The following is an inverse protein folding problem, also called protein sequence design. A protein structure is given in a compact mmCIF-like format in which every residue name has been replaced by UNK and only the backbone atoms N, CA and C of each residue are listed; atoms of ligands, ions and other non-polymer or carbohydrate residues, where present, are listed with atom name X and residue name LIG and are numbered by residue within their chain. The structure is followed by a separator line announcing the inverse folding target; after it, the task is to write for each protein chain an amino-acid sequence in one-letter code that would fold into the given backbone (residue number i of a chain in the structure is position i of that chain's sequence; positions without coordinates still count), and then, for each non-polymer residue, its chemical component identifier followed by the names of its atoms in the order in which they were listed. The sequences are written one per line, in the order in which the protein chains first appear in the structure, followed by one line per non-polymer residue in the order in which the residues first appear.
data_IF_396896735815
#
_entry.id   IF_396896735815
#
_cell.length_a   1.000
_cell.length_b   1.000
_cell.length_c   1.000
_cell.angle_alpha   90.00
_cell.angle_beta   90.00
_cell.angle_gamma   90.00
#
_symmetry.space_group_name_H-M   'P 1'
#
loop_
_entity.id
_entity.type
_entity.pdbx_description
1 polymer ?
#
# COMPACT_ATOMS: atom_id res chain seq x y z
N UNK A 1 -46.79 -9.63 -17.37
CA UNK A 1 -46.05 -10.16 -16.31
C UNK A 1 -44.94 -11.39 -17.17
N UNK A 2 -45.19 -11.98 -18.85
CA UNK A 2 -44.82 -13.05 -19.13
C UNK A 2 -42.96 -12.11 -19.68
N UNK A 3 -43.09 -11.16 -20.41
CA UNK A 3 -41.74 -10.05 -21.06
C UNK A 3 -41.02 -10.15 -20.17
N UNK A 4 -41.62 -9.54 -18.77
CA UNK A 4 -40.42 -9.48 -18.00
C UNK A 4 -39.61 -10.31 -17.54
N UNK A 5 -40.29 -11.86 -17.20
CA UNK A 5 -39.53 -13.43 -16.59
C UNK A 5 -38.59 -13.37 -17.93
N UNK A 6 -38.94 -13.20 -19.31
CA UNK A 6 -38.23 -13.74 -20.20
C UNK A 6 -37.16 -12.97 -20.10
N UNK A 7 -36.94 -11.49 -19.83
CA UNK A 7 -35.55 -10.71 -20.23
C UNK A 7 -34.84 -10.60 -18.94
N UNK A 8 -35.46 -11.30 -17.62
CA UNK A 8 -34.98 -11.60 -16.56
C UNK A 8 -33.82 -12.96 -16.56
N UNK A 9 -34.67 -13.97 -17.01
CA UNK A 9 -34.11 -14.71 -17.29
C UNK A 9 -33.05 -14.88 -18.50
N UNK A 10 -33.00 -14.25 -19.31
CA UNK A 10 -31.62 -14.26 -20.27
C UNK A 10 -30.46 -13.18 -19.86
N UNK A 11 -30.99 -12.55 -18.48
CA UNK A 11 -29.89 -11.60 -17.93
C UNK A 11 -29.03 -12.90 -17.24
N UNK A 12 -29.81 -13.29 -16.32
CA UNK A 12 -29.38 -14.53 -14.98
C UNK A 12 -28.24 -15.45 -16.42
N UNK A 13 -28.94 -16.29 -17.73
CA UNK A 13 -28.11 -16.98 -18.45
C UNK A 13 -26.82 -16.03 -18.68
N UNK A 14 -26.52 -14.76 -19.39
CA UNK A 14 -25.45 -13.99 -19.79
C UNK A 14 -24.91 -13.97 -18.86
N UNK A 15 -25.20 -13.51 -17.30
CA UNK A 15 -24.64 -13.36 -15.91
C UNK A 15 -24.25 -15.33 -15.78
N UNK A 16 -24.72 -16.07 -15.92
CA UNK A 16 -24.13 -17.12 -15.54
C UNK A 16 -22.99 -17.75 -16.64
N UNK A 17 -23.21 -17.56 -18.04
CA UNK A 17 -22.06 -17.53 -19.41
C UNK A 17 -21.10 -16.75 -18.37
N UNK A 18 -21.14 -15.18 -18.09
CA UNK A 18 -19.90 -14.87 -17.95
C UNK A 18 -19.35 -15.40 -16.55
N UNK A 19 -19.71 -15.74 -15.52
CA UNK A 19 -19.14 -16.43 -14.50
C UNK A 19 -18.23 -17.33 -14.82
N UNK A 20 -18.92 -18.65 -15.99
CA UNK A 20 -18.39 -19.49 -16.31
C UNK A 20 -17.19 -19.09 -16.92
N UNK A 21 -16.82 -18.43 -17.76
CA UNK A 21 -15.77 -17.67 -18.68
C UNK A 21 -14.78 -16.59 -18.34
N UNK A 22 -15.01 -16.78 -16.86
CA UNK A 22 -14.32 -16.10 -15.69
C UNK A 22 -14.12 -14.51 -16.19
N UNK A 23 -15.04 -14.08 -17.46
CA UNK A 23 -15.04 -12.55 -17.63
C UNK A 23 -15.39 -11.74 -16.47
N UNK A 24 -16.82 -12.07 -15.87
CA UNK A 24 -17.23 -11.87 -14.71
C UNK A 24 -15.90 -11.59 -13.60
N UNK A 25 -15.68 -12.23 -13.15
CA UNK A 25 -14.50 -11.87 -12.18
C UNK A 25 -13.41 -11.16 -12.35
N UNK A 26 -13.19 -11.30 -13.76
CA UNK A 26 -11.94 -10.12 -13.88
C UNK A 26 -12.35 -8.75 -13.92
N UNK A 27 -13.58 -9.01 -13.70
CA UNK A 27 -13.97 -7.35 -14.01
C UNK A 27 -14.83 -6.82 -12.38
N UNK A 28 -14.87 -7.77 -11.80
CA UNK A 28 -14.66 -7.65 -10.10
C UNK A 28 -13.65 -7.14 -9.24
N UNK A 29 -12.45 -8.07 -9.86
CA UNK A 29 -11.54 -7.89 -9.43
C UNK A 29 -10.43 -6.44 -9.68
N UNK A 30 -10.74 -6.64 -11.30
CA UNK A 30 -10.33 -4.61 -11.71
C UNK A 30 -10.87 -3.81 -11.26
N UNK A 31 -12.25 -3.64 -10.93
CA UNK A 31 -13.16 -2.92 -10.67
C UNK A 31 -12.70 -2.35 -9.24
N UNK A 32 -12.59 -3.35 -8.35
CA UNK A 32 -12.00 -3.16 -6.69
C UNK A 32 -10.49 -2.81 -6.75
N UNK A 33 -9.49 -3.15 -7.43
CA UNK A 33 -8.36 -2.01 -7.54
C UNK A 33 -8.22 -0.66 -8.39
N UNK A 34 -9.26 -0.65 -9.18
CA UNK A 34 -9.66 0.68 -10.06
C UNK A 34 -10.14 1.94 -8.69
N UNK A 35 -11.06 1.28 -7.95
CA UNK A 35 -12.01 2.19 -7.33
C UNK A 35 -10.90 2.48 -5.80
N UNK A 36 -9.57 2.15 -5.84
CA UNK A 36 -8.74 2.66 -5.01
C UNK A 36 -8.62 3.89 -4.58
N UNK A 37 -8.16 5.03 -5.93
CA UNK A 37 -7.97 6.39 -5.56
C UNK A 37 -9.78 6.67 -5.79
N UNK A 38 -10.66 6.14 -5.50
CA UNK A 38 -11.92 7.24 -5.25
C UNK A 38 -11.96 7.07 -3.68
N UNK A 39 -13.83 8.11 -3.88
CA UNK A 39 -14.33 7.85 -2.32
C UNK A 39 -14.28 6.86 -1.99
N UNK A 40 -14.16 6.53 -0.19
CA UNK A 40 -14.27 5.25 0.47
C UNK A 40 -15.58 4.49 0.11
N UNK A 41 -16.69 5.05 -0.58
CA UNK A 41 -17.95 4.41 -0.68
C UNK A 41 -18.08 3.68 -2.03
N UNK A 42 -17.27 3.89 -2.88
CA UNK A 42 -17.29 3.41 -3.62
C UNK A 42 -16.46 2.32 -4.21
N UNK A 43 -15.72 1.94 -3.35
CA UNK A 43 -14.16 1.30 -3.12
C UNK A 43 -14.93 0.02 -1.95
N UNK A 44 -15.95 0.14 -1.59
CA UNK A 44 -16.42 -0.49 -0.44
C UNK A 44 -17.82 -1.02 -1.28
N UNK A 45 -18.63 -0.40 -1.95
CA UNK A 45 -19.20 -0.84 -3.23
C UNK A 45 -19.13 -2.25 -3.78
N UNK A 46 -17.74 -2.08 -4.60
CA UNK A 46 -17.23 -3.02 -5.46
C UNK A 46 -17.03 -3.95 -4.77
N UNK A 47 -16.67 -3.74 -3.36
CA UNK A 47 -16.19 -5.14 -2.22
C UNK A 47 -17.31 -6.19 -2.34
N UNK A 48 -18.28 -5.12 -1.37
CA UNK A 48 -19.65 -5.74 -1.08
C UNK A 48 -20.40 -6.55 -2.34
N UNK A 49 -20.09 -5.80 -3.45
CA UNK A 49 -20.84 -6.58 -5.25
C UNK A 49 -19.51 -7.72 -5.31
N UNK A 50 -18.57 -8.07 -5.19
CA UNK A 50 -17.69 -9.01 -5.68
C UNK A 50 -18.33 -10.06 -4.43
N UNK A 51 -18.10 -9.78 -3.16
CA UNK A 51 -18.72 -10.75 -1.89
C UNK A 51 -19.94 -11.62 -2.11
N UNK A 52 -20.94 -10.92 -2.20
CA UNK A 52 -22.25 -10.67 -2.40
C UNK A 52 -22.37 -12.32 -3.89
N UNK A 53 -21.56 -12.00 -5.45
CA UNK A 53 -21.83 -12.69 -6.29
C UNK A 53 -20.66 -13.65 -5.66
N UNK A 54 -19.73 -13.78 -5.00
CA UNK A 54 -18.76 -14.74 -5.20
C UNK A 54 -19.34 -15.91 -4.39
N UNK A 55 -20.46 -15.49 -3.04
CA UNK A 55 -21.06 -16.53 -1.82
C UNK A 55 -22.16 -16.98 -2.69
N UNK A 56 -22.58 -16.13 -3.65
CA UNK A 56 -24.14 -16.74 -4.11
C UNK A 56 -23.33 -17.91 -5.25
N UNK A 57 -22.72 -17.89 -6.30
CA UNK A 57 -22.12 -18.66 -7.43
C UNK A 57 -20.71 -19.41 -6.58
N UNK A 58 -20.45 -19.35 -5.41
CA UNK A 58 -19.44 -20.88 -5.33
C UNK A 58 -20.33 -22.26 -5.11
N UNK A 59 -19.67 -23.05 -5.67
CA UNK A 59 -20.62 -24.44 -6.04
C UNK A 59 -19.04 -25.21 -4.85
N UNK A 60 -20.02 -26.07 -4.50
CA UNK A 60 -19.00 -27.00 -3.30
C UNK A 60 -18.26 -27.73 -4.13
N UNK A 61 -18.15 -27.68 -5.28
CA UNK A 61 -17.17 -28.76 -6.31
C UNK A 61 -15.83 -27.68 -6.06
N UNK A 62 -15.75 -26.57 -6.37
CA UNK A 62 -14.74 -25.35 -6.38
C UNK A 62 -14.25 -24.58 -5.26
N UNK A 63 -14.79 -25.68 -4.30
CA UNK A 63 -14.41 -25.09 -2.65
C UNK A 63 -12.92 -25.72 -2.40
N UNK A 64 -11.97 -24.58 -2.31
CA UNK A 64 -10.65 -25.47 -1.47
C UNK A 64 -10.15 -24.27 -0.72
N UNK A 65 -9.18 -24.72 0.48
CA UNK A 65 -8.45 -24.00 1.14
C UNK A 65 -7.41 -23.60 1.09
N UNK A 66 -6.63 -22.66 0.12
CA UNK A 66 -4.95 -22.98 0.40
C UNK A 66 -4.63 -22.75 1.60
N UNK A 67 -3.61 -23.00 2.39
CA UNK A 67 -2.88 -22.92 3.63
C UNK A 67 -2.57 -21.31 3.78
N UNK A 68 -2.19 -21.09 2.41
CA UNK A 68 -1.70 -19.23 2.30
C UNK A 68 -3.31 -17.94 2.89
N UNK A 69 -4.69 -18.81 2.60
CA UNK A 69 -5.52 -17.87 3.04
C UNK A 69 -5.79 -17.91 4.24
N UNK A 70 -5.32 -18.97 4.90
CA UNK A 70 -5.46 -18.97 6.45
C UNK A 70 -4.93 -18.39 7.12
N UNK A 71 -3.73 -17.57 6.59
CA UNK A 71 -2.85 -16.53 7.34
C UNK A 71 -3.53 -15.35 7.79
N UNK A 72 -4.28 -14.43 6.61
CA UNK A 72 -5.34 -13.78 6.95
C UNK A 72 -6.55 -13.76 8.10
N UNK A 73 -7.15 -14.92 7.56
CA UNK A 73 -8.14 -15.16 8.47
C UNK A 73 -7.70 -15.51 9.46
N UNK A 74 -6.71 -16.30 9.92
CA UNK A 74 -5.89 -16.50 11.16
C UNK A 74 -6.13 -14.70 12.63
N UNK A 75 -5.20 -13.68 11.05
CA UNK A 75 -4.87 -12.16 11.87
C UNK A 75 -6.73 -11.93 12.43
N UNK A 76 -7.54 -12.19 11.30
CA UNK A 76 -9.01 -12.07 12.01
C UNK A 76 -9.41 -12.24 13.05
N UNK A 77 -9.22 -13.85 13.31
CA UNK A 77 -9.62 -14.45 14.21
C UNK A 77 -9.47 -13.62 15.64
N UNK A 78 -7.54 -13.69 15.48
CA UNK A 78 -6.90 -13.20 16.47
C UNK A 78 -7.07 -11.66 17.13
N UNK A 79 -7.91 -10.80 16.13
CA UNK A 79 -8.22 -9.43 16.50
C UNK A 79 -9.91 -9.58 17.05
N UNK A 80 -10.83 -10.71 16.33
CA UNK A 80 -11.47 -11.00 17.49
C UNK A 80 -11.29 -11.37 18.83
N UNK A 81 -10.52 -12.15 19.10
CA UNK A 81 -10.18 -12.38 20.17
C UNK A 81 -9.49 -11.52 21.38
N UNK A 82 -8.67 -10.49 20.58
CA UNK A 82 -8.36 -8.87 21.28
C UNK A 82 -9.33 -8.78 22.09
N UNK A 83 -11.12 -8.37 21.69
CA UNK A 83 -11.74 -8.76 22.88
C UNK A 83 -11.62 -8.42 23.94
N UNK A 84 -11.02 -9.98 24.46
CA UNK A 84 -11.42 -10.26 25.31
C UNK A 84 -10.26 -9.47 26.44
N UNK A 85 -8.94 -8.92 26.05
CA UNK A 85 -8.14 -7.97 26.60
C UNK A 85 -7.66 -6.85 26.77
N UNK A 86 -8.74 -6.42 25.58
CA UNK A 86 -8.49 -4.94 24.97
C UNK A 86 -8.76 -3.82 26.03
N UNK A 87 -7.78 -2.68 26.37
CA UNK A 87 -8.13 -1.79 26.73
C UNK A 87 -9.11 -0.88 26.28
N UNK A 88 -9.19 -0.74 25.22
CA UNK A 88 -10.16 0.32 24.21
C UNK A 88 -11.53 -0.20 23.40
N UNK A 89 -12.25 -1.27 24.09
CA UNK A 89 -13.33 -2.32 23.52
C UNK A 89 -14.21 -0.95 22.26
N UNK A 90 -14.76 -0.13 22.62
CA UNK A 90 -15.49 1.22 21.17
C UNK A 90 -14.80 0.98 20.28
N UNK A 91 -12.72 1.05 20.22
CA UNK A 91 -12.15 0.76 18.85
C UNK A 91 -12.06 0.28 18.47
N UNK A 92 -11.38 -1.11 19.61
CA UNK A 92 -12.06 -2.34 19.06
C UNK A 92 -12.64 -3.26 18.11
N UNK A 93 -14.18 -2.54 18.32
CA UNK A 93 -15.62 -3.23 17.64
C UNK A 93 -15.36 -2.10 16.17
N UNK A 94 -14.75 -1.11 16.20
CA UNK A 94 -15.03 -0.36 14.70
C UNK A 94 -13.33 -0.69 14.09
N UNK A 95 -12.71 -1.14 14.88
CA UNK A 95 -11.07 -2.07 13.79
C UNK A 95 -11.85 -3.51 13.37
N UNK A 96 -12.27 -3.65 14.16
CA UNK A 96 -12.98 -5.55 13.50
C UNK A 96 -14.20 -5.19 12.41
N UNK A 97 -14.76 -4.14 12.21
CA UNK A 97 -15.73 -3.66 11.19
C UNK A 97 -14.90 -3.71 9.82
N UNK A 98 -13.89 -2.55 10.25
CA UNK A 98 -12.90 -2.45 9.11
C UNK A 98 -12.07 -3.26 8.73
N UNK A 99 -11.88 -4.29 9.56
CA UNK A 99 -10.69 -5.65 9.10
C UNK A 99 -11.33 -6.67 8.62
N UNK A 100 -12.89 -6.67 8.33
CA UNK A 100 -13.53 -7.70 8.50
C UNK A 100 -13.05 -8.28 6.73
N UNK A 101 -13.06 -7.61 6.34
CA UNK A 101 -12.34 -7.71 4.56
C UNK A 101 -11.05 -8.63 5.02
N UNK A 102 -9.99 -8.98 5.72
CA UNK A 102 -9.11 -10.19 6.02
C UNK A 102 -9.55 -11.72 6.08
N UNK A 103 -11.25 -11.42 6.34
CA UNK A 103 -11.77 -12.94 6.50
C UNK A 103 -12.50 -12.80 5.29
N UNK A 104 -13.50 -11.79 4.75
CA UNK A 104 -14.25 -12.24 3.71
C UNK A 104 -13.88 -12.29 2.52
N UNK A 105 -12.75 -11.49 1.91
CA UNK A 105 -11.71 -11.59 0.84
C UNK A 105 -11.63 -12.99 0.93
N UNK A 106 -10.25 -13.54 1.84
CA UNK A 106 -10.09 -14.88 1.86
C UNK A 106 -10.94 -16.06 1.71
N UNK A 107 -11.87 -15.97 2.42
CA UNK A 107 -13.11 -17.02 2.08
C UNK A 107 -13.67 -16.91 0.70
N UNK A 108 -14.07 -15.82 -0.09
CA UNK A 108 -14.61 -15.41 -1.16
C UNK A 108 -13.54 -16.30 -2.29
N UNK A 109 -12.23 -16.46 -2.15
CA UNK A 109 -11.06 -16.51 -3.16
C UNK A 109 -11.16 -18.25 -2.90
N UNK A 110 -11.81 -18.64 -1.61
CA UNK A 110 -11.80 -20.12 -1.86
C UNK A 110 -13.03 -20.68 -2.55
N UNK A 111 -13.88 -20.25 -2.76
CA UNK A 111 -15.13 -20.41 -3.27
C UNK A 111 -14.94 -20.27 -4.59
N UNK A 112 -13.81 -19.52 -5.19
CA UNK A 112 -13.59 -19.01 -6.91
C UNK A 112 -13.55 -20.02 -7.81
N UNK A 113 -14.09 -19.71 -8.74
CA UNK A 113 -13.23 -20.58 -10.38
C UNK A 113 -11.67 -20.29 -10.56
N UNK A 114 -11.08 -21.79 -10.72
CA UNK A 114 -9.58 -20.83 -10.95
C UNK A 114 -9.31 -20.03 -11.49
N UNK A 115 -8.15 -19.41 -11.01
CA UNK A 115 -7.42 -18.28 -12.43
C UNK A 115 -6.31 -18.52 -12.55
N UNK A 116 -5.93 -18.33 -13.98
CA UNK A 116 -4.80 -18.34 -14.90
C UNK A 116 -4.31 -17.29 -14.63
N UNK A 117 -2.89 -17.22 -15.39
CA UNK A 117 -2.25 -16.10 -15.41
C UNK A 117 -2.41 -15.13 -16.41
N UNK A 118 -3.21 -15.36 -17.51
CA UNK A 118 -3.96 -14.83 -18.83
C UNK A 118 -4.96 -13.67 -17.84
N UNK A 119 -5.67 -14.65 -16.82
CA UNK A 119 -7.14 -14.06 -16.63
C UNK A 119 -6.63 -12.61 -15.47
N UNK A 120 -5.46 -13.11 -14.67
CA UNK A 120 -4.79 -11.72 -13.83
C UNK A 120 -3.93 -10.65 -14.77
N UNK A 121 -3.18 -10.82 -15.56
CA UNK A 121 -2.71 -9.90 -16.60
C UNK A 121 -3.99 -9.48 -17.31
N UNK A 122 -4.76 -9.42 -17.50
CA UNK A 122 -6.06 -9.05 -18.24
C UNK A 122 -6.22 -7.91 -16.66
N UNK A 123 -6.72 -8.46 -15.31
CA UNK A 123 -7.08 -7.27 -14.22
C UNK A 123 -5.88 -6.27 -13.99
N UNK A 124 -4.61 -6.41 -14.07
CA UNK A 124 -3.66 -5.61 -13.92
C UNK A 124 -3.49 -4.84 -15.30
N UNK A 125 -3.79 -5.26 -16.35
CA UNK A 125 -4.18 -4.40 -17.35
C UNK A 125 -5.31 -3.26 -17.83
N UNK A 126 -6.43 -3.72 -17.15
CA UNK A 126 -7.74 -2.41 -16.85
C UNK A 126 -6.82 -1.79 -15.70
N UNK A 127 -6.23 -2.63 -14.52
CA UNK A 127 -5.81 -1.46 -13.57
C UNK A 127 -4.80 -0.59 -14.11
N UNK A 128 -4.06 -0.87 -14.80
CA UNK A 128 -2.75 0.25 -15.02
C UNK A 128 -3.19 1.78 -15.51
N UNK A 129 -4.34 1.17 -17.14
CA UNK A 129 -4.74 1.83 -17.84
C UNK A 129 -5.49 3.18 -17.08
N UNK A 130 -6.30 2.20 -16.13
CA UNK A 130 -7.18 3.34 -15.07
C UNK A 130 -6.41 4.18 -14.48
N UNK A 131 -5.17 3.60 -13.66
CA UNK A 131 -4.26 4.11 -13.12
C UNK A 131 -3.58 5.68 -13.46
N UNK A 132 -3.29 5.15 -15.22
CA UNK A 132 -3.09 6.28 -16.13
C UNK A 132 -3.86 7.58 -16.29
N UNK A 133 -5.18 6.79 -16.26
CA UNK A 133 -6.68 7.67 -16.71
C UNK A 133 -6.49 9.02 -15.05
N UNK A 134 -6.30 8.39 -13.67
CA UNK A 134 -6.47 9.14 -12.42
C UNK A 134 -5.45 9.93 -12.66
N UNK A 135 -3.79 9.58 -13.09
CA UNK A 135 -2.24 10.38 -13.24
C UNK A 135 -3.07 11.66 -14.17
N UNK A 136 -3.37 11.49 -14.94
CA UNK A 136 -3.86 12.15 -16.13
C UNK A 136 -5.12 13.24 -15.54
N UNK A 137 -6.06 12.58 -14.83
CA UNK A 137 -7.01 13.66 -14.12
C UNK A 137 -6.59 14.67 -13.41
N UNK A 138 -5.41 13.83 -12.56
CA UNK A 138 -4.85 14.49 -11.14
C UNK A 138 -4.06 15.58 -11.59
N UNK A 139 -3.19 15.84 -12.81
CA UNK A 139 -2.82 16.85 -13.40
C UNK A 139 -3.24 17.88 -14.38
N UNK A 140 -4.90 17.29 -14.84
CA UNK A 140 -6.04 18.52 -15.10
C UNK A 140 -6.25 18.87 -14.08
N UNK A 141 -6.57 18.90 -12.82
CA UNK A 141 -7.34 19.10 -11.94
C UNK A 141 -5.72 20.31 -11.39
N UNK A 142 -4.61 19.65 -11.01
CA UNK A 142 -3.53 20.61 -10.66
C UNK A 142 -3.45 21.78 -11.61
N UNK A 143 -4.14 21.53 -13.00
CA UNK A 143 -3.71 22.67 -14.18
C UNK A 143 -4.56 23.90 -13.53
N UNK A 144 -5.81 23.36 -13.34
CA UNK A 144 -6.74 24.32 -12.88
C UNK A 144 -6.62 24.98 -11.46
N UNK A 145 -6.20 24.07 -10.64
CA UNK A 145 -5.88 25.02 -9.32
C UNK A 145 -4.49 25.56 -9.22
N UNK A 146 -4.31 25.78 -10.29
CA UNK A 146 -2.62 26.44 -10.48
C UNK A 146 -2.95 27.94 -11.44
N UNK A 147 -4.25 27.61 -12.41
CA UNK A 147 -4.61 28.90 -12.91
C UNK A 147 -5.03 29.86 -11.75
N UNK A 148 -6.00 29.52 -10.61
CA UNK A 148 -6.43 29.97 -9.86
C UNK A 148 -5.75 30.39 -8.73
N UNK A 149 -4.32 30.01 -8.14
CA UNK A 149 -3.99 30.08 -6.97
C UNK A 149 -2.43 30.63 -7.47
N UNK A 150 -2.11 30.32 -8.28
CA UNK A 150 -0.43 30.69 -9.34
C UNK A 150 0.83 29.54 -7.83
N UNK A 151 0.22 29.05 -7.53
CA UNK A 151 0.83 27.81 -6.41
C UNK A 151 1.63 26.76 -7.13
N UNK A 152 2.67 26.56 -7.56
CA UNK A 152 3.13 25.67 -7.93
C UNK A 152 3.08 24.41 -7.11
N UNK A 153 3.29 24.46 -6.17
CA UNK A 153 3.25 23.40 -4.85
C UNK A 153 2.01 22.43 -5.30
N UNK A 154 0.92 22.92 -5.79
CA UNK A 154 -0.19 21.80 -6.76
C UNK A 154 -0.15 20.89 -7.28
N UNK A 155 1.00 20.86 -8.13
CA UNK A 155 1.55 19.64 -8.83
C UNK A 155 2.46 18.40 -7.76
N UNK A 156 3.00 18.65 -6.24
CA UNK A 156 3.33 18.04 -5.91
C UNK A 156 2.83 17.40 -4.65
N UNK A 157 2.81 16.02 -4.36
CA UNK A 157 2.87 15.44 -3.30
C UNK A 157 1.09 15.51 -2.82
N UNK A 158 1.00 15.92 -1.83
CA UNK A 158 -1.35 15.58 -1.18
C UNK A 158 -1.66 16.92 -1.64
N UNK A 159 -1.57 17.88 -2.41
CA UNK A 159 -1.49 18.62 -3.18
C UNK A 159 -2.00 18.68 -4.51
N UNK A 160 -1.52 17.47 -5.29
CA UNK A 160 -1.49 16.88 -6.62
C UNK A 160 -2.71 16.02 -6.18
N UNK A 161 -2.89 15.56 -5.29
CA UNK A 161 -4.34 14.26 -5.07
C UNK A 161 -5.06 14.91 -3.78
N UNK A 162 -5.22 14.51 -2.87
CA UNK A 162 -5.68 15.07 -1.78
C UNK A 162 -5.32 14.33 -0.01
N UNK A 163 -5.25 15.02 0.75
CA UNK A 163 -4.96 14.62 1.87
C UNK A 163 -5.44 12.98 2.62
N UNK A 164 -6.45 13.47 2.30
CA UNK A 164 -7.67 12.14 2.65
C UNK A 164 -7.26 11.02 1.68
N UNK A 165 -7.01 10.70 0.21
CA UNK A 165 -6.41 9.83 -0.33
C UNK A 165 -5.22 9.33 0.02
N UNK A 166 -4.06 10.17 0.60
CA UNK A 166 -2.60 10.58 0.79
C UNK A 166 -2.02 10.23 0.35
N UNK A 167 -1.07 11.06 -0.70
CA UNK A 167 -0.19 10.63 -1.61
C UNK A 167 0.77 9.23 -1.66
N UNK A 168 1.32 9.01 -0.61
CA UNK A 168 2.12 7.16 -0.40
C UNK A 168 1.24 6.26 -0.89
N UNK A 169 0.12 6.04 -0.45
CA UNK A 169 -0.92 5.37 -0.85
C UNK A 169 -0.86 5.19 -2.60
N UNK A 170 -1.70 6.49 -2.92
CA UNK A 170 -1.76 6.63 -4.57
C UNK A 170 -0.21 5.95 -5.32
N UNK A 171 0.79 6.76 -4.78
CA UNK A 171 2.21 6.39 -5.09
C UNK A 171 2.34 4.82 -5.20
N UNK A 172 1.85 4.04 -4.17
CA UNK A 172 1.98 3.00 -4.03
C UNK A 172 1.38 1.95 -5.28
N UNK A 173 0.08 2.51 -5.36
CA UNK A 173 -1.11 2.10 -6.83
C UNK A 173 -0.05 2.49 -8.10
N UNK A 174 -0.15 3.45 -8.08
CA UNK A 174 0.81 3.84 -9.80
C UNK A 174 2.15 3.00 -9.54
N UNK A 175 2.67 2.59 -8.71
CA UNK A 175 3.67 2.37 -8.81
C UNK A 175 3.62 0.98 -8.77
N UNK A 176 2.90 -0.06 -8.55
CA UNK A 176 2.46 -1.63 -9.16
C UNK A 176 1.44 -1.13 -10.99
N UNK A 177 1.04 -0.05 -10.85
CA UNK A 177 0.57 0.03 -12.40
C UNK A 177 1.52 -0.02 -13.28
N UNK A 178 2.56 1.13 -13.13
CA UNK A 178 3.98 1.30 -13.62
C UNK A 178 4.64 -0.25 -13.80
N UNK A 179 5.05 -1.01 -13.06
CA UNK A 179 5.42 -2.42 -12.91
C UNK A 179 4.69 -3.54 -14.36
N UNK A 180 3.79 -3.04 -13.98
CA UNK A 180 2.81 -3.82 -15.17
C UNK A 180 3.16 -3.35 -16.22
N UNK A 181 3.05 -2.00 -16.86
CA UNK A 181 3.65 -2.27 -18.13
C UNK A 181 5.26 -2.10 -18.29
N UNK A 182 6.11 -2.34 -17.41
CA UNK A 182 7.04 -2.67 -17.45
C UNK A 182 7.82 -4.17 -17.77
N UNK A 183 6.86 -4.41 -17.50
CA UNK A 183 6.71 -6.02 -17.35
C UNK A 183 6.57 -6.69 -18.51
N UNK A 184 5.62 -6.10 -19.45
CA UNK A 184 4.95 -6.27 -20.38
C UNK A 184 6.00 -6.28 -21.47
N UNK A 185 5.72 -7.62 -22.23
CA UNK A 185 6.38 -8.19 -23.11
C UNK A 185 6.46 -7.49 -24.47
N UNK A 186 5.62 -7.81 -24.94
CA UNK A 186 5.33 -6.05 -26.01
C UNK A 186 4.43 -5.42 -25.80
N UNK A 187 4.88 -3.95 -25.96
CA UNK A 187 4.68 -2.94 -25.40
C UNK A 187 4.37 -1.60 -26.53
N UNK A 188 2.72 -0.97 -26.72
CA UNK A 188 2.45 -0.71 -27.72
C UNK A 188 2.69 0.93 -27.58
N UNK A 189 2.64 2.16 -28.78
CA UNK A 189 2.98 3.23 -28.03
C UNK A 189 2.14 3.60 -26.98
N UNK A 190 0.80 3.00 -26.43
CA UNK A 190 0.21 3.81 -25.88
C UNK A 190 0.18 3.28 -24.22
N UNK A 191 0.98 1.68 -24.15
CA UNK A 191 1.52 1.35 -22.93
C UNK A 191 2.76 1.87 -22.76
N UNK A 192 3.82 2.54 -23.91
CA UNK A 192 4.87 3.34 -23.51
C UNK A 192 4.39 4.98 -22.70
N UNK A 193 3.27 5.27 -23.58
CA UNK A 193 2.57 6.67 -23.16
C UNK A 193 2.26 6.42 -21.55
N UNK A 194 1.59 4.81 -21.36
CA UNK A 194 0.96 5.05 -20.20
C UNK A 194 2.12 4.72 -18.93
N UNK A 195 3.46 4.25 -19.39
CA UNK A 195 4.55 4.05 -18.11
C UNK A 195 4.97 5.18 -18.25
N UNK A 196 5.04 6.05 -18.89
CA UNK A 196 5.66 7.79 -19.23
C UNK A 196 5.36 8.56 -17.89
N UNK A 197 3.61 8.27 -18.12
CA UNK A 197 2.58 8.90 -17.17
C UNK A 197 2.71 9.23 -16.11
N UNK A 198 2.74 7.32 -16.07
CA UNK A 198 2.63 6.85 -14.17
C UNK A 198 4.18 7.15 -13.38
N UNK A 199 5.31 7.07 -14.57
CA UNK A 199 6.26 7.70 -13.59
C UNK A 199 6.68 9.00 -13.28
N UNK A 200 6.13 9.90 -14.35
CA UNK A 200 5.88 11.21 -13.80
C UNK A 200 4.82 11.35 -12.64
N UNK A 201 4.10 10.55 -12.70
CA UNK A 201 3.18 10.94 -11.88
C UNK A 201 3.85 10.30 -10.25
N UNK A 202 4.54 9.27 -10.20
CA UNK A 202 5.46 9.10 -9.03
C UNK A 202 5.94 10.10 -8.11
N UNK A 203 6.81 10.55 -9.31
CA UNK A 203 7.77 11.49 -8.89
C UNK A 203 7.41 12.97 -8.39
N UNK A 204 6.21 12.98 -8.80
CA UNK A 204 5.67 14.75 -8.59
C UNK A 204 4.85 13.94 -7.24
N UNK A 205 4.38 12.75 -6.92
CA UNK A 205 3.92 12.28 -5.66
C UNK A 205 4.93 12.50 -4.79
N UNK A 206 5.68 12.57 -4.98
CA UNK A 206 6.98 13.14 -3.96
C UNK A 206 7.62 12.03 -3.01
N UNK A 207 6.83 10.64 -2.97
CA UNK A 207 6.98 9.70 -2.10
C UNK A 207 8.40 9.19 -2.11
N UNK A 208 9.00 9.59 -1.40
CA UNK A 208 10.65 9.12 -1.38
C UNK A 208 10.83 7.76 -0.84
N UNK A 209 10.38 7.02 -0.49
CA UNK A 209 10.27 5.46 0.17
C UNK A 209 9.95 4.89 -1.19
N UNK A 210 8.36 5.22 -1.68
CA UNK A 210 8.24 4.57 -3.06
C UNK A 210 9.50 5.05 -4.26
N UNK A 211 9.83 6.14 -4.18
CA UNK A 211 10.68 6.35 -5.35
C UNK A 211 12.10 5.47 -4.80
N UNK A 212 12.78 5.20 -4.38
CA UNK A 212 13.74 4.66 -4.38
C UNK A 212 13.17 2.95 -4.42
N UNK A 213 12.37 2.52 -4.10
CA UNK A 213 11.80 1.45 -4.00
C UNK A 213 11.79 1.03 -5.14
N UNK A 214 10.70 1.75 -6.58
CA UNK A 214 9.98 1.98 -7.52
C UNK A 214 11.87 1.61 -8.18
N UNK A 215 12.87 2.57 -8.01
CA UNK A 215 14.26 2.07 -8.40
C UNK A 215 15.03 1.16 -8.16
N UNK A 216 14.91 0.72 -7.01
CA UNK A 216 15.76 -1.27 -6.88
C UNK A 216 14.49 -1.53 -7.58
N UNK A 217 13.38 -1.80 -8.02
CA UNK A 217 12.69 -2.79 -8.89
C UNK A 217 12.70 -2.78 -9.90
N UNK A 218 13.01 -1.27 -10.71
CA UNK A 218 13.55 -1.28 -11.92
C UNK A 218 15.05 -1.89 -12.75
N UNK A 219 15.57 -1.42 -11.54
CA UNK A 219 17.13 -2.09 -11.43
C UNK A 219 16.93 -4.12 -11.36
N UNK A 220 16.20 -4.39 -10.34
CA UNK A 220 16.05 -5.89 -10.33
C UNK A 220 15.22 -6.63 -11.75
N UNK A 221 14.06 -5.99 -12.20
CA UNK A 221 14.00 -6.13 -13.72
C UNK A 221 14.88 -6.24 -14.55
N UNK A 222 15.69 -5.61 -15.15
CA UNK A 222 16.63 -5.24 -16.24
C UNK A 222 17.55 -6.17 -15.78
N UNK A 223 18.29 -6.41 -14.69
CA UNK A 223 19.40 -7.70 -14.24
C UNK A 223 18.85 -8.88 -14.28
N UNK A 224 17.42 -8.90 -13.56
CA UNK A 224 16.92 -10.45 -13.44
C UNK A 224 15.63 -11.50 -15.03
N UNK A 225 15.00 -10.04 -15.20
CA UNK A 225 13.74 -10.36 -15.66
C UNK A 225 13.39 -10.36 -17.72
N UNK A 226 14.35 -8.80 -17.81
CA UNK A 226 14.62 -8.05 -19.15
C UNK A 226 15.55 -9.42 -19.92
N UNK A 227 14.97 -9.34 -21.00
CA UNK A 227 15.37 -9.88 -22.56
C UNK A 227 16.52 -9.28 -22.99
N UNK A 228 17.02 -7.43 -22.78
CA UNK A 228 17.53 -6.89 -23.12
C UNK A 228 19.27 -7.08 -23.13
N UNK A 229 19.91 -6.85 -24.32
CA UNK A 229 21.46 -7.35 -23.93
C UNK A 229 21.73 -6.51 -23.63
N UNK A 230 22.91 -6.93 -22.36
CA UNK A 230 24.01 -6.64 -21.63
C UNK A 230 24.28 -4.98 -21.47
N UNK A 231 24.81 -4.66 -22.88
CA UNK A 231 25.19 -3.26 -23.03
C UNK A 231 23.67 -2.16 -23.07
N UNK A 232 22.50 -2.96 -23.73
CA UNK A 232 21.24 -2.08 -23.90
C UNK A 232 21.14 -1.84 -22.39
N UNK A 233 20.68 -2.90 -21.20
CA UNK A 233 20.67 -3.01 -19.83
C UNK A 233 21.16 -2.04 -18.96
N UNK A 234 23.02 -2.25 -19.20
CA UNK A 234 23.87 -1.24 -18.33
C UNK A 234 23.49 0.69 -19.19
N UNK A 235 23.19 0.77 -20.20
CA UNK A 235 22.32 2.14 -21.00
C UNK A 235 21.20 2.47 -20.47
N UNK A 236 20.37 1.81 -19.95
CA UNK A 236 19.27 2.11 -19.87
C UNK A 236 19.14 2.41 -18.29
N UNK A 237 19.84 1.79 -17.71
CA UNK A 237 20.07 2.17 -16.20
C UNK A 237 20.70 3.21 -15.98
N UNK A 238 21.77 3.09 -16.36
CA UNK A 238 22.60 4.75 -16.20
C UNK A 238 21.81 5.35 -16.71
N UNK A 239 20.85 5.71 -17.70
CA UNK A 239 19.78 6.71 -17.83
C UNK A 239 18.62 7.40 -16.79
N UNK A 240 18.54 6.05 -16.07
CA UNK A 240 17.23 5.68 -14.91
C UNK A 240 17.99 6.57 -14.27
N UNK A 241 18.64 6.05 -13.62
CA UNK A 241 19.58 6.84 -12.51
C UNK A 241 20.07 8.03 -12.74
N UNK A 242 20.70 8.45 -13.76
CA UNK A 242 21.09 9.68 -14.03
C UNK A 242 19.27 10.62 -14.40
N UNK A 243 18.28 10.14 -14.54
CA UNK A 243 16.96 10.86 -14.72
C UNK A 243 16.74 11.39 -13.74
N UNK A 244 16.71 9.83 -12.41
CA UNK A 244 16.31 10.08 -11.08
C UNK A 244 17.17 10.85 -10.39
N UNK A 245 18.03 11.09 -10.87
CA UNK A 245 19.36 11.94 -9.71
C UNK A 245 18.72 13.39 -10.14
N UNK A 246 18.59 13.69 -11.65
CA UNK A 246 18.66 15.15 -11.99
C UNK A 246 17.17 15.79 -11.43
N UNK A 247 16.42 14.56 -11.58
CA UNK A 247 14.70 15.20 -10.98
C UNK A 247 15.08 15.89 -9.28
N UNK A 248 15.67 14.54 -8.54
CA UNK A 248 15.87 15.00 -7.19
C UNK A 248 16.29 15.88 -6.76
N UNK A 249 17.42 16.29 -8.23
CA UNK A 249 18.15 17.66 -7.88
C UNK A 249 17.91 19.01 -7.96
N UNK A 250 16.98 19.03 -9.44
CA UNK A 250 16.61 20.23 -9.80
C UNK A 250 15.20 20.10 -9.87
N UNK A 251 14.50 19.14 -9.08
CA UNK A 251 12.92 19.65 -8.64
C UNK A 251 13.28 20.01 -7.25
N UNK A 252 12.75 21.48 -6.82
CA UNK A 252 12.85 21.97 -5.71
C UNK A 252 11.94 21.34 -4.58
N UNK A 253 10.67 21.14 -4.76
CA UNK A 253 9.70 20.45 -3.42
C UNK A 253 10.32 18.86 -3.37
N UNK A 254 10.87 18.35 -4.22
CA UNK A 254 11.39 16.49 -4.24
C UNK A 254 12.52 16.87 -3.11
N UNK A 255 13.69 17.71 -3.66
CA UNK A 255 14.77 18.01 -3.54
C UNK A 255 14.75 17.98 -1.83
N UNK A 256 13.59 19.04 -1.74
CA UNK A 256 13.75 19.56 -0.44
C UNK A 256 13.16 18.06 0.34
N UNK A 257 12.18 18.06 0.64
CA UNK A 257 11.77 16.40 0.95
C UNK A 257 12.91 15.32 1.09
N UNK A 258 14.10 15.45 0.28
CA UNK A 258 15.03 14.37 0.39
C UNK A 258 16.19 15.13 1.52
N UNK A 259 16.33 16.19 1.23
CA UNK A 259 17.21 16.88 1.78
C UNK A 259 16.97 17.19 3.29
N UNK A 260 15.84 17.34 4.00
CA UNK A 260 15.28 17.18 5.34
C UNK A 260 15.57 16.11 6.13
N UNK A 261 15.76 14.31 5.21
CA UNK A 261 15.86 13.07 5.89
C UNK A 261 17.03 13.18 5.73
N UNK A 262 18.27 13.69 4.95
CA UNK A 262 19.75 13.21 4.71
C UNK A 262 20.15 14.69 5.79
N UNK A 263 19.70 15.45 5.97
CA UNK A 263 20.18 16.66 7.61
C UNK A 263 19.93 15.24 8.75
N UNK A 264 18.74 14.88 8.61
CA UNK A 264 18.07 14.24 9.76
C UNK A 264 19.27 13.20 10.29
N UNK A 265 19.94 12.28 9.28
CA UNK A 265 20.23 11.34 9.49
C UNK A 265 21.87 11.63 9.76
N UNK A 266 22.24 12.80 9.33
CA UNK A 266 23.78 13.05 9.18
C UNK A 266 23.88 13.72 9.97
N UNK A 267 23.05 14.80 10.09
CA UNK A 267 23.72 16.65 10.99
C UNK A 267 22.54 16.75 12.31
N UNK A 268 23.64 16.57 13.53
CA UNK A 268 22.61 16.62 14.77
C UNK A 268 22.29 17.79 14.59
N UNK A 269 20.89 18.35 15.21
CA UNK A 269 19.68 19.27 15.42
C UNK A 269 19.88 20.38 13.77
N UNK A 270 19.79 20.53 12.78
CA UNK A 270 19.70 21.37 12.04
C UNK A 270 18.45 22.29 12.65
N UNK A 271 18.43 23.86 12.53
CA UNK A 271 17.66 25.12 12.11
C UNK A 271 16.96 25.09 10.33
N UNK A 272 15.49 24.91 10.82
CA UNK A 272 14.67 24.63 9.78
C UNK A 272 14.08 26.27 9.59
N UNK A 273 14.84 26.93 8.53
CA UNK A 273 14.99 28.29 8.06
C UNK A 273 12.91 28.31 7.93
N UNK A 274 12.49 29.24 9.05
CA UNK A 274 10.70 29.35 8.85
C UNK A 274 10.86 30.42 7.38
N UNK A 275 10.30 30.50 6.71
CA UNK A 275 9.30 31.35 5.79
C UNK A 275 9.29 32.51 5.78
N UNK A 276 8.57 32.77 7.25
CA UNK A 276 7.44 33.37 8.06
C UNK A 276 8.54 34.15 8.77
N UNK A 277 8.66 35.51 8.82
CA UNK A 277 9.88 36.23 9.86
C UNK A 277 8.80 36.59 11.50
N UNK A 278 8.09 35.72 11.74
CA UNK A 278 7.19 36.12 12.61
C UNK A 278 7.24 34.71 13.89
N UNK A 279 7.97 33.92 13.26
CA UNK A 279 7.29 32.58 14.18
C UNK A 279 8.95 32.32 14.72
N UNK A 280 8.68 31.77 15.99
CA UNK A 280 9.97 31.07 16.61
C UNK A 280 10.47 29.82 16.00
N UNK A 281 12.07 29.99 15.93
CA UNK A 281 12.76 29.18 15.05
C UNK A 281 12.47 27.41 15.38
N UNK A 282 12.26 26.86 13.97
CA UNK A 282 11.84 25.16 14.20
C UNK A 282 12.90 24.94 14.67
N UNK A 283 13.67 23.67 15.41
CA UNK A 283 14.67 22.76 15.27
C UNK A 283 14.09 21.39 15.14
N UNK A 284 14.96 20.87 13.96
CA UNK A 284 14.79 19.60 13.01
C UNK A 284 15.49 18.43 14.04
N UNK A 285 14.65 18.06 15.03
CA UNK A 285 15.22 16.43 15.99
C UNK A 285 15.87 15.46 14.93
N UNK A 286 17.44 15.23 15.39
CA UNK A 286 18.18 13.94 15.02
C UNK A 286 17.67 12.72 15.65
N UNK A 287 18.17 11.75 14.39
CA UNK A 287 17.96 10.07 15.28
C UNK A 287 18.28 10.61 16.56
N UNK A 288 19.55 10.59 16.99
CA UNK A 288 20.29 10.87 18.16
C UNK A 288 19.30 11.10 19.45
N UNK A 289 19.27 12.51 19.03
CA UNK A 289 17.97 12.77 19.66
C UNK A 289 16.51 12.41 20.12
N UNK A 290 16.09 11.98 18.73
CA UNK A 290 14.65 10.98 18.72
C UNK A 290 15.02 9.97 20.32
N UNK A 291 15.80 9.56 19.71
CA UNK A 291 16.11 7.72 21.09
C UNK A 291 16.38 7.58 22.23
N UNK A 292 17.31 9.16 22.37
CA UNK A 292 17.98 9.85 23.39
C UNK A 292 17.48 10.44 24.89
N UNK A 293 16.63 11.88 24.08
CA UNK A 293 16.40 12.55 24.43
C UNK A 293 15.08 12.76 25.83
N UNK A 294 14.98 13.04 26.44
CA UNK A 294 13.89 12.74 27.45
C UNK A 294 12.85 13.84 27.28
N UNK A 295 13.29 14.78 27.37
CA UNK A 295 11.86 15.88 27.39
C UNK A 295 12.02 16.93 25.46
N UNK A 296 11.19 16.80 24.82
CA UNK A 296 10.95 17.85 24.23
C UNK A 296 10.40 19.47 24.06
N UNK A 297 11.20 20.21 23.38
CA UNK A 297 10.36 21.38 22.95
C UNK A 297 8.97 21.33 22.07
N UNK A 298 8.45 22.52 22.59
CA UNK A 298 7.15 22.43 21.67
C UNK A 298 7.33 23.05 19.97
N UNK A 299 8.19 24.02 19.93
CA UNK A 299 9.31 24.21 18.40
C UNK A 299 10.20 23.12 17.89
N UNK A 300 10.10 22.00 18.40
CA UNK A 300 11.17 20.74 18.33
C UNK A 300 9.84 20.22 16.90
N UNK A 301 10.34 20.06 15.50
CA UNK A 301 10.26 19.53 14.88
C UNK A 301 10.76 18.15 14.47
N UNK A 302 9.80 16.90 14.29
CA UNK A 302 10.25 15.46 14.05
C UNK A 302 10.21 15.28 12.72
N UNK A 303 11.06 15.14 11.78
CA UNK A 303 11.53 14.51 10.40
C UNK A 303 10.83 13.50 10.26
N UNK A 304 10.47 12.20 9.29
CA UNK A 304 9.62 11.17 8.76
C UNK A 304 10.79 10.15 9.74
N UNK A 305 12.15 10.24 9.03
CA UNK A 305 12.91 9.45 9.88
C UNK A 305 12.93 9.42 11.65
N UNK A 306 12.89 10.32 11.97
CA UNK A 306 13.44 10.97 13.97
C UNK A 306 11.78 10.45 14.18
N UNK A 307 10.70 10.64 13.58
CA UNK A 307 9.51 10.66 14.41
C UNK A 307 9.25 9.07 14.10
N UNK A 308 9.16 8.16 13.04
CA UNK A 308 9.36 6.79 13.10
C UNK A 308 10.74 5.98 14.43
N UNK A 309 11.70 7.03 14.35
CA UNK A 309 12.67 6.10 15.52
C UNK A 309 12.19 6.54 16.65
N UNK A 310 11.41 7.32 17.03
CA UNK A 310 11.04 8.29 18.53
C UNK A 310 9.89 7.08 18.34
N UNK A 311 9.04 6.64 17.43
CA UNK A 311 7.80 5.62 17.87
C UNK A 311 8.43 4.19 18.18
N UNK A 312 9.46 3.38 17.77
CA UNK A 312 10.01 2.58 18.02
C UNK A 312 10.51 2.66 19.33
N UNK A 313 11.00 3.48 19.64
CA UNK A 313 11.64 4.23 21.33
C UNK A 313 10.16 3.77 22.04
N UNK A 314 9.32 4.86 21.75
CA UNK A 314 8.31 4.78 23.33
C UNK A 314 7.48 2.69 22.79
N UNK A 315 7.20 2.58 21.87
CA UNK A 315 6.75 1.20 21.72
C UNK A 315 8.10 0.02 22.54
N UNK A 316 9.00 0.65 22.68
CA UNK A 316 9.79 -0.25 23.38
C UNK A 316 9.98 0.20 25.25
N UNK A 317 9.71 1.05 25.17
CA UNK A 317 9.17 1.68 26.59
C UNK A 317 7.86 0.92 26.97
N UNK A 318 6.82 1.04 26.56
CA UNK A 318 5.66 0.10 26.30
C UNK A 318 5.82 -1.23 26.76
N UNK A 319 6.41 -1.80 25.80
CA UNK A 319 7.16 -3.21 25.95
C UNK A 319 7.45 -3.58 27.68
N UNK A 320 8.51 -2.49 28.29
CA UNK A 320 8.97 -2.54 29.51
C UNK A 320 7.61 -2.35 30.51
N UNK A 321 6.81 -1.89 30.26
CA UNK A 321 6.31 -1.14 31.29
C UNK A 321 5.21 -2.05 31.57
N UNK A 322 4.40 -2.41 30.23
CA UNK A 322 3.50 -3.21 30.71
C UNK A 322 3.33 -4.43 29.89
N UNK A 323 2.72 -5.47 30.13
CA UNK A 323 2.70 -6.92 30.01
C UNK A 323 1.93 -7.15 28.77
N UNK A 324 2.35 -6.45 27.55
CA UNK A 324 1.54 -6.47 25.89
C UNK A 324 2.56 -7.07 25.43
N UNK A 325 3.58 -8.14 25.33
CA UNK A 325 4.30 -8.87 24.65
C UNK A 325 3.75 -9.78 23.72
N UNK A 326 2.79 -10.43 24.26
CA UNK A 326 2.39 -11.75 24.21
C UNK A 326 0.82 -11.50 23.40
N UNK A 327 0.14 -10.10 23.81
CA UNK A 327 -1.14 -10.16 23.51
C UNK A 327 -1.31 -8.61 23.24
N UNK A 328 -0.68 -7.74 23.09
CA UNK A 328 -0.65 -6.42 21.93
C UNK A 328 -1.79 -5.82 23.65
N UNK A 329 -2.14 -4.42 23.14
CA UNK A 329 -3.25 -3.66 23.66
C UNK A 329 -4.82 -4.10 23.34
N UNK A 330 -4.69 -4.87 22.18
CA UNK A 330 -6.48 -4.80 22.11
C UNK A 330 -5.84 -4.09 20.04
N UNK A 331 -6.36 -4.69 18.98
CA UNK A 331 -6.95 -4.09 18.09
C UNK A 331 -7.40 -2.31 18.29
N UNK A 332 -6.71 -1.73 17.15
CA UNK A 332 -7.09 -0.55 17.43
C UNK A 332 -7.18 0.19 18.65
N UNK A 333 -6.19 -0.18 19.82
CA UNK A 333 -6.60 0.09 21.22
C UNK A 333 -5.18 0.98 21.54
N UNK A 334 -4.17 1.31 20.79
CA UNK A 334 -2.63 1.73 21.04
C UNK A 334 -2.68 3.20 20.97
N UNK A 335 -3.89 4.21 21.09
CA UNK A 335 -3.60 5.20 20.21
C UNK A 335 -3.37 5.54 22.03
N UNK A 336 -4.50 5.52 22.83
CA UNK A 336 -4.32 6.46 23.81
C UNK A 336 -2.85 6.18 24.74
N UNK A 337 -2.56 4.88 24.59
CA UNK A 337 -0.81 4.98 25.05
C UNK A 337 0.04 5.84 24.18
N UNK A 338 0.04 5.90 22.84
CA UNK A 338 0.36 6.85 22.29
C UNK A 338 0.59 8.44 22.37
N UNK A 339 -0.74 8.70 23.12
CA UNK A 339 -0.86 10.12 23.67
C UNK A 339 -0.06 10.19 25.01
N UNK A 340 -0.13 9.12 25.83
CA UNK A 340 0.46 9.40 27.27
C UNK A 340 1.97 9.32 26.71
N UNK A 341 2.03 8.49 25.97
CA UNK A 341 3.55 8.78 25.83
C UNK A 341 4.34 10.23 25.21
N UNK A 342 3.31 10.83 24.69
CA UNK A 342 3.93 11.81 23.49
C UNK A 342 3.43 13.04 25.04
N UNK A 343 2.63 12.89 25.70
CA UNK A 343 2.65 13.89 27.27
C UNK A 343 4.02 13.83 27.92
N UNK A 344 4.43 12.43 28.15
CA UNK A 344 5.36 12.18 28.83
C UNK A 344 6.41 12.71 28.35
N UNK A 345 7.16 12.70 26.89
CA UNK A 345 7.99 13.18 26.68
C UNK A 345 8.13 15.06 26.35
N UNK A 346 6.58 15.55 26.71
CA UNK A 346 6.85 16.73 26.04
C UNK A 346 6.72 17.46 24.90
N UNK A 347 6.19 16.46 24.14
CA UNK A 347 6.16 16.48 22.39
C UNK A 347 4.85 17.54 22.00
N UNK A 348 4.79 18.14 20.94
CA UNK A 348 3.55 18.93 20.40
C UNK A 348 2.40 17.78 20.30
N UNK A 349 1.42 17.96 20.95
CA UNK A 349 -0.25 17.06 21.20
C UNK A 349 -0.44 16.61 19.67
N UNK A 350 -0.38 17.20 18.72
CA UNK A 350 -0.48 16.35 16.90
C UNK A 350 0.08 15.58 17.23
N UNK A 351 0.97 15.29 17.20
CA UNK A 351 2.26 14.09 17.63
C UNK A 351 1.18 12.72 17.74
N UNK A 352 0.53 12.81 18.81
CA UNK A 352 -0.41 12.16 19.74
C UNK A 352 -1.67 11.45 18.77
N UNK A 353 -1.61 12.35 17.65
CA UNK A 353 -2.88 11.59 16.87
C UNK A 353 -2.47 10.71 15.79
N UNK A 354 -1.45 10.29 15.53
CA UNK A 354 -0.20 9.70 14.50
C UNK A 354 -0.48 8.18 15.26
N UNK A 355 -0.99 7.18 14.45
CA UNK A 355 -0.74 5.87 14.38
C UNK A 355 1.02 5.48 14.36
N UNK A 356 1.45 4.64 14.94
CA UNK A 356 3.07 4.29 14.56
C UNK A 356 3.48 3.89 13.63
N UNK A 357 2.99 4.58 12.22
CA UNK A 357 3.75 4.91 10.93
C UNK A 357 4.67 3.69 10.60
N UNK A 358 4.23 2.29 11.12
CA UNK A 358 4.89 1.50 10.90
C UNK A 358 3.86 0.31 11.23
N UNK A 359 3.42 -0.28 10.00
CA UNK A 359 2.44 -1.71 10.36
C UNK A 359 3.14 -2.68 11.30
N UNK A 360 4.70 -3.38 11.39
CA UNK A 360 4.55 -3.91 12.38
C UNK A 360 5.19 -3.54 13.74
N UNK A 361 4.89 -2.25 13.96
CA UNK A 361 4.92 -1.94 15.47
C UNK A 361 3.78 -1.47 15.84
N UNK A 362 2.82 -1.42 14.64
CA UNK A 362 1.19 -1.24 15.00
C UNK A 362 0.68 -2.67 15.60
N UNK A 363 0.77 -3.44 14.54
CA UNK A 363 0.14 -4.75 14.65
C UNK A 363 0.64 -5.33 15.76
N UNK A 364 2.09 -5.36 16.40
CA UNK A 364 2.85 -5.74 17.44
C UNK A 364 1.80 -5.48 18.68
N UNK A 365 2.09 -3.55 18.34
CA UNK A 365 1.52 -3.02 19.87
C UNK A 365 -0.23 -3.58 20.03
N UNK A 366 -0.75 -3.92 19.06
CA UNK A 366 -2.26 -4.47 19.30
C UNK A 366 -2.65 -5.65 19.79
N UNK A 367 -1.67 -6.57 18.87
CA UNK A 367 -2.08 -8.41 18.83
C UNK A 367 -1.01 -8.58 19.41
N UNK A 368 0.55 -8.28 19.35
CA UNK A 368 1.34 -8.57 20.20
C UNK A 368 2.29 -9.40 19.22
N UNK A 369 3.13 -10.61 19.98
CA UNK A 369 4.31 -11.40 19.15
C UNK A 369 3.20 -12.05 18.29
N UNK A 370 2.26 -12.83 18.50
CA UNK A 370 1.09 -13.81 17.25
C UNK A 370 0.93 -12.68 16.32
N UNK A 371 0.45 -11.32 16.25
CA UNK A 371 -0.14 -10.40 15.46
C UNK A 371 1.23 -10.45 14.14
N UNK A 372 2.27 -10.05 15.05
CA UNK A 372 3.25 -9.99 14.10
C UNK A 372 3.81 -10.70 13.39
N UNK A 373 3.89 -12.04 13.79
CA UNK A 373 4.37 -13.24 13.24
C UNK A 373 3.29 -13.31 12.30
N UNK A 374 2.22 -13.48 12.06
CA UNK A 374 1.47 -13.74 11.45
C UNK A 374 1.20 -13.11 9.86
N UNK A 375 1.66 -11.39 10.14
CA UNK A 375 1.75 -10.61 9.23
C UNK A 375 3.09 -10.49 8.11
N UNK A 376 4.13 -11.01 9.50
CA UNK A 376 5.68 -11.17 9.21
C UNK A 376 5.40 -12.87 7.87
N UNK A 377 4.65 -13.53 7.53
CA UNK A 377 4.43 -15.28 7.19
C UNK A 377 3.45 -14.48 6.07
N UNK A 378 2.56 -13.51 6.24
CA UNK A 378 2.15 -13.21 4.63
C UNK A 378 3.00 -12.73 4.03
N UNK A 379 3.41 -11.65 4.75
CA UNK A 379 5.35 -10.82 3.44
C UNK A 379 5.90 -12.07 3.68
N UNK A 380 6.47 -13.09 3.88
CA UNK A 380 6.79 -14.23 3.56
C UNK A 380 6.83 -14.69 2.84
N UNK A 381 5.80 -15.27 2.68
CA UNK A 381 4.78 -16.73 2.21
C UNK A 381 4.72 -15.39 0.65
N UNK A 382 4.14 -14.90 0.36
CA UNK A 382 4.26 -13.77 -0.59
C UNK A 382 5.45 -13.72 -1.60
N UNK A 383 6.51 -13.28 -0.96
CA UNK A 383 7.56 -12.55 -1.62
C UNK A 383 8.23 -14.45 -1.94
N UNK A 384 8.45 -15.30 -1.27
CA UNK A 384 8.87 -16.32 -1.32
C UNK A 384 8.15 -17.18 -2.62
N UNK A 385 6.84 -16.70 -2.28
CA UNK A 385 5.79 -17.92 -3.83
C UNK A 385 6.24 -16.73 -5.28
N UNK A 386 6.56 -15.89 -4.97
CA UNK A 386 7.00 -14.28 -6.29
C UNK A 386 8.73 -14.80 -6.74
N UNK A 387 9.38 -15.15 -5.98
CA UNK A 387 10.51 -15.61 -6.33
C UNK A 387 10.96 -17.02 -7.28
N UNK A 388 10.19 -17.94 -6.44
CA UNK A 388 9.87 -19.23 -7.10
C UNK A 388 9.44 -19.66 -8.27
N UNK A 389 8.25 -18.71 -8.34
CA UNK A 389 7.79 -18.35 -10.21
C UNK A 389 8.23 -17.87 -10.93
N UNK A 390 9.58 -16.81 -10.39
CA UNK A 390 10.34 -15.87 -11.24
C UNK A 390 8.81 -15.02 -11.76
N UNK A 391 8.22 -14.52 -11.03
CA UNK A 391 6.93 -13.30 -11.27
C UNK A 391 7.33 -12.15 -10.92
N UNK A 392 7.86 -11.08 -11.95
CA UNK A 392 8.30 -10.30 -11.46
C UNK A 392 7.14 -9.43 -10.72
N UNK A 393 6.21 -8.83 -10.82
CA UNK A 393 4.91 -8.37 -10.81
C UNK A 393 4.74 -8.93 -9.18
N UNK A 394 4.49 -9.66 -9.01
CA UNK A 394 4.72 -10.68 -7.16
C UNK A 394 5.56 -10.66 -6.26
N UNK A 395 6.94 -10.01 -7.20
CA UNK A 395 7.79 -9.94 -6.07
C UNK A 395 7.93 -8.71 -5.78
N UNK A 396 8.14 -7.61 -7.47
CA UNK A 396 7.95 -6.33 -6.86
C UNK A 396 6.45 -5.55 -5.92
N UNK A 397 5.06 -5.76 -6.00
CA UNK A 397 4.21 -5.99 -5.17
C UNK A 397 4.67 -6.34 -3.22
N UNK A 398 5.38 -7.48 -3.13
CA UNK A 398 6.14 -8.15 -1.75
C UNK A 398 7.01 -6.94 -1.55
N UNK A 399 7.93 -6.75 -2.33
CA UNK A 399 9.28 -5.53 -1.87
C UNK A 399 8.45 -4.47 -1.20
N UNK A 400 7.50 -3.43 -2.14
CA UNK A 400 6.67 -2.65 -2.36
C UNK A 400 5.85 -2.95 -0.63
N UNK A 401 5.50 -3.91 -0.73
CA UNK A 401 4.36 -4.23 0.95
C UNK A 401 5.52 -4.17 2.48
N UNK A 402 6.51 -4.71 1.79
CA UNK A 402 8.12 -5.03 3.18
C UNK A 402 8.50 -3.64 3.52
N UNK A 403 8.52 -2.85 2.43
CA UNK A 403 9.23 -1.70 2.32
C UNK A 403 8.19 -0.87 2.92
N UNK A 404 6.80 -0.67 2.39
CA UNK A 404 5.80 0.39 3.15
C UNK A 404 5.40 0.10 4.73
N UNK A 405 5.42 -0.83 4.70
CA UNK A 405 5.14 -1.89 6.30
C UNK A 405 6.16 -0.95 7.05
N UNK A 406 7.29 -0.90 6.99
CA UNK A 406 8.13 0.16 8.17
C UNK A 406 7.90 1.47 8.20
N UNK A 407 7.12 2.27 7.49
CA UNK A 407 7.05 3.61 7.14
C UNK A 407 5.59 3.74 6.96
N UNK A 408 4.45 2.97 7.33
CA UNK A 408 3.16 3.53 7.29
C UNK A 408 2.71 2.18 7.52
N UNK A 409 1.49 2.45 8.96
CA UNK A 409 0.47 2.04 9.14
C UNK A 409 -0.74 1.56 8.19
N UNK A 410 -0.02 0.41 6.96
CA UNK A 410 -1.03 0.79 5.61
C UNK A 410 -1.82 -0.32 5.90
N UNK A 411 -2.66 -0.83 6.77
CA UNK A 411 -3.70 -1.79 7.13
C UNK A 411 -4.64 -1.04 7.67
N UNK A 412 -4.39 0.12 9.14
CA UNK A 412 -5.32 0.59 9.45
C UNK A 412 -5.98 1.44 9.07
N UNK A 413 -5.89 1.90 7.38
CA UNK A 413 -6.88 2.26 6.68
C UNK A 413 -7.37 1.38 5.31
N UNK A 414 -8.97 1.72 5.16
CA UNK A 414 -9.78 0.35 4.32
C UNK A 414 -9.16 0.20 3.06
N UNK A 415 -8.99 1.10 2.49
CA UNK A 415 -8.15 1.36 1.32
C UNK A 415 -6.52 0.23 1.15
N UNK A 416 -5.92 0.60 1.76
CA UNK A 416 -4.21 -0.49 2.05
C UNK A 416 -5.21 -1.55 2.37
N UNK A 417 -6.20 -1.84 2.90
CA UNK A 417 -6.65 -3.62 3.53
C UNK A 417 -7.23 -4.01 2.01
N UNK A 418 -7.80 -2.74 2.17
CA UNK A 418 -8.43 -4.00 0.03
C UNK A 418 -7.22 -4.04 -0.86
N UNK A 419 -6.42 -3.27 -1.25
CA UNK A 419 -5.32 -2.86 -1.64
C UNK A 419 -4.62 -4.43 -1.43
N UNK A 420 -4.03 -4.55 -0.29
CA UNK A 420 -3.08 -5.95 -0.10
C UNK A 420 -3.30 -6.95 0.06
N UNK A 421 -4.58 -7.24 0.60
CA UNK A 421 -5.73 -8.59 0.70
C UNK A 421 -5.71 -9.07 -0.63
N UNK A 422 -6.65 -8.21 -1.77
CA UNK A 422 -6.95 -8.48 -3.16
C UNK A 422 -5.45 -9.00 -3.87
N UNK A 423 -4.51 -8.57 -3.62
CA UNK A 423 -3.14 -8.94 -4.12
C UNK A 423 -2.76 -9.98 -3.72
N UNK A 424 -3.02 -9.83 -2.32
CA UNK A 424 -2.37 -11.45 -1.52
C UNK A 424 -2.73 -12.79 -1.98
N UNK A 425 -3.96 -12.50 -1.96
CA UNK A 425 -4.97 -13.43 -2.46
C UNK A 425 -5.39 -13.72 -4.34
N UNK A 426 -4.60 -12.93 -5.29
CA UNK A 426 -4.24 -13.17 -6.43
C UNK A 426 -3.00 -13.42 -6.69
N UNK A 427 -2.31 -12.83 -5.80
CA UNK A 427 -0.59 -13.64 -6.20
C UNK A 427 -0.57 -15.08 -5.61
N UNK A 428 -1.26 -15.30 -4.34
CA UNK A 428 -1.12 -16.83 -3.55
C UNK A 428 -1.91 -17.70 -3.97
N UNK A 429 -2.81 -17.16 -4.82
CA UNK A 429 -3.90 -18.69 -5.26
C UNK A 429 -3.61 -19.09 -6.33
N UNK A 430 -3.41 -17.73 -7.47
CA UNK A 430 -3.69 -17.77 -8.63
C UNK A 430 -2.67 -19.12 -8.99
N UNK A 431 -3.08 -20.22 -9.69
CA UNK A 431 -2.16 -21.50 -10.00
C UNK A 431 -1.35 -21.06 -10.74
N UNK A 432 0.04 -21.50 -10.82
CA UNK A 432 0.92 -21.76 -12.16
C UNK A 432 0.75 -23.18 -12.30
N UNK A 433 -0.09 -22.96 -13.15
CA UNK A 433 -0.06 -24.47 -13.80
C UNK A 433 0.95 -24.28 -14.99
N UNK A 434 1.70 -24.86 -14.83
CA UNK A 434 2.69 -25.98 -15.77
C UNK A 434 2.97 -25.68 -16.90
N UNK A 435 3.95 -24.17 -16.80
CA UNK A 435 4.30 -23.60 -18.15
C UNK A 435 5.89 -24.33 -17.88
N UNK A 436 6.41 -24.59 -16.89
CA UNK A 436 7.72 -25.57 -17.21
C UNK A 436 7.60 -27.07 -16.99
N UNK A 437 6.27 -27.63 -17.55
CA UNK A 437 6.83 -28.81 -18.09
C UNK A 437 6.29 -29.18 -19.88
N UNK A 438 6.71 -28.12 -20.08
CA UNK A 438 6.23 -28.22 -22.14
C UNK A 438 8.30 -27.89 -22.69
N UNK A 439 8.73 -27.56 -21.75
CA UNK A 439 10.17 -27.62 -21.99
C UNK A 439 11.20 -28.36 -21.02
N UNK A 440 11.07 -29.39 -21.32
CA UNK A 440 12.57 -30.29 -21.28
C UNK A 440 13.09 -30.68 -22.66
#
# INVERSE_FOLDING_TARGET
MNRTLNYSKKVFNRFDELWRNKTLLIYFLAAMLITLPMKHIIGSLTCIIFLIVSFIKTKKVNFSLPIVLLLPMLLYVLMIMSLIWTIESKETIKGLQKEILLLLIPLAFCGLPKINKNHIDKVFKWYSFAMAGFAIFYFLNAIVKFTDSRNKDVFFYHELVTLELNAIYVSVFASLAMFFFLAKKEKSNIDRAGFLILVVFIFLLSSKNIIIVDLLMVIIYYFFFSAVSVKGKRVILATVVFASLSVITFIKPVRDRFMIEFETIFVDGSLKKTTEENQAPIYNISLKQAWSQDKFQQNDFFPGAAFRFFQIRIFKEMLQQENIFFTGFGLDASQNKIKEKVKEHNLYAGYGEFNFHNEYLQIFSELGLFGFLIVVSMLFVTIRKGILNKDFIHIAFSVTMIVLFLTESFLSRQRGIIFFIILYCIFNVANNSNEQKILK
#
